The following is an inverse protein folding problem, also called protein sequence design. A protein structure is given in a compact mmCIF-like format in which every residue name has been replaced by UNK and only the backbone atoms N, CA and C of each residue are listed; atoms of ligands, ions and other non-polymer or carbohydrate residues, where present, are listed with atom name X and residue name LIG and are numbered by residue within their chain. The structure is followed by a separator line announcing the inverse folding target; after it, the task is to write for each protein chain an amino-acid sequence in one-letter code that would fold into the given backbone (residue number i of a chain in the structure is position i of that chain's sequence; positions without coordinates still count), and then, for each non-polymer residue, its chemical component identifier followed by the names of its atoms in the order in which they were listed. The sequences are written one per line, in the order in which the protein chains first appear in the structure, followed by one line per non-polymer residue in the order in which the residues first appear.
data_IF_894330764073
#
_entry.id   IF_894330764073
#
_cell.length_a   1.000
_cell.length_b   1.000
_cell.length_c   1.000
_cell.angle_alpha   90.00
_cell.angle_beta   90.00
_cell.angle_gamma   90.00
#
_symmetry.space_group_name_H-M   'P 1'
#
loop_
_entity.id
_entity.type
_entity.pdbx_description
1 polymer ?
#
# COMPACT_ATOMS: atom_id res chain seq x y z
N UNK A 1 -12.78 -3.18 2.70
CA UNK A 1 -12.32 -3.62 4.27
C UNK A 1 -11.38 -3.32 4.58
N UNK A 2 -9.84 -4.12 4.04
CA UNK A 2 -8.80 -3.47 4.03
C UNK A 2 -8.62 -1.95 4.48
N UNK A 3 -9.33 -1.16 3.69
CA UNK A 3 -9.44 0.38 4.36
C UNK A 3 -10.12 0.91 5.43
N UNK A 4 -11.03 0.01 5.75
CA UNK A 4 -11.58 0.50 7.16
C UNK A 4 -10.79 -0.25 8.09
N UNK A 5 -10.61 -1.43 8.33
CA UNK A 5 -9.37 -1.82 9.24
C UNK A 5 -8.12 -1.21 9.39
N UNK A 6 -7.29 -0.67 8.14
CA UNK A 6 -6.34 0.21 7.66
C UNK A 6 -6.87 2.00 8.43
N UNK A 7 -7.87 2.60 8.14
CA UNK A 7 -8.88 3.63 8.81
C UNK A 7 -8.75 3.55 10.96
N UNK A 8 -9.23 2.40 10.76
CA UNK A 8 -9.30 1.59 12.57
C UNK A 8 -8.06 1.71 13.05
N UNK A 9 -6.78 1.79 12.92
CA UNK A 9 -5.28 2.18 12.92
C UNK A 9 -4.85 0.69 13.12
N UNK A 10 -5.27 -0.12 12.44
CA UNK A 10 -4.23 -1.62 12.36
C UNK A 10 -3.29 -1.47 11.24
N UNK A 11 -2.11 -2.16 11.43
CA UNK A 11 -1.17 -1.79 10.42
C UNK A 11 -1.63 -3.23 9.36
N UNK A 12 -1.86 -3.05 8.48
CA UNK A 12 -1.93 -4.00 7.01
C UNK A 12 -0.40 -4.43 6.23
N UNK A 13 -0.07 -5.54 6.18
CA UNK A 13 0.84 -6.02 5.25
C UNK A 13 0.14 -7.16 3.82
N UNK A 14 0.47 -6.18 2.61
CA UNK A 14 0.09 -7.08 1.55
C UNK A 14 0.50 -7.71 0.52
N UNK A 15 0.84 -8.95 0.00
CA UNK A 15 1.80 -9.21 -0.79
C UNK A 15 0.72 -9.36 -1.88
N UNK A 16 1.30 -9.01 -3.24
CA UNK A 16 0.37 -8.88 -4.86
C UNK A 16 1.10 -8.57 -5.99
N UNK A 17 0.88 -9.28 -6.86
CA UNK A 17 1.20 -8.88 -8.33
C UNK A 17 0.44 -7.77 -8.98
N UNK A 18 -0.49 -7.73 -8.36
CA UNK A 18 -1.55 -6.69 -9.25
C UNK A 18 -0.90 -4.81 -8.75
N UNK A 19 -0.54 -4.14 -10.20
CA UNK A 19 -0.15 -2.86 -9.26
C UNK A 19 -0.96 -1.84 -8.55
N UNK A 20 -2.59 -2.14 -9.18
CA UNK A 20 -3.23 -1.37 -9.04
C UNK A 20 -3.78 -1.07 -7.18
N UNK A 21 -3.48 -2.46 -6.56
CA UNK A 21 -3.74 -3.03 -5.43
C UNK A 21 -2.57 -2.40 -4.55
N UNK A 22 -1.56 -2.77 -5.32
CA UNK A 22 -0.13 -1.59 -4.60
C UNK A 22 -0.29 -0.45 -4.49
N UNK A 23 -1.13 0.21 -5.47
CA UNK A 23 -1.05 2.01 -5.36
C UNK A 23 -2.13 2.61 -4.58
N UNK A 24 -2.96 1.29 -4.13
CA UNK A 24 -3.90 1.86 -3.01
C UNK A 24 -3.49 1.60 -1.86
N UNK A 25 -1.94 1.26 -1.22
CA UNK A 25 -1.09 0.86 0.02
C UNK A 25 -0.45 2.27 0.16
N UNK A 26 -0.51 2.74 1.17
CA UNK A 26 0.32 4.10 1.68
C UNK A 26 1.95 3.75 1.47
N UNK A 27 2.33 3.07 1.68
CA UNK A 27 3.72 2.54 1.00
C UNK A 27 3.87 0.90 -0.55
N UNK A 28 4.10 0.82 -0.94
CA UNK A 28 4.86 0.08 -1.90
C UNK A 28 6.04 -0.57 -1.76
N UNK A 29 6.25 -1.82 -1.42
CA UNK A 29 7.92 -2.53 -1.48
C UNK A 29 8.48 -3.42 -2.69
N UNK A 30 9.01 -3.36 -3.79
CA UNK A 30 9.41 -4.41 -4.43
C UNK A 30 10.21 -5.22 -4.22
N UNK A 31 10.05 -6.17 -4.17
CA UNK A 31 11.22 -7.56 -3.81
C UNK A 31 11.70 -7.99 -5.34
N UNK A 32 12.99 -8.20 -5.43
CA UNK A 32 13.79 -8.71 -6.61
C UNK A 32 14.62 -9.66 -5.90
N UNK A 33 14.91 -10.90 -5.92
CA UNK A 33 15.85 -11.69 -5.91
C UNK A 33 16.18 -11.72 -4.62
N UNK A 34 15.11 -11.75 -3.44
CA UNK A 34 15.39 -11.61 -2.16
C UNK A 34 15.84 -10.21 -2.04
N UNK A 35 16.40 -8.92 -2.26
CA UNK A 35 16.20 -7.96 -2.02
C UNK A 35 15.21 -6.84 -2.31
N UNK A 36 15.28 -5.94 -1.93
CA UNK A 36 14.54 -4.91 -2.19
C UNK A 36 14.65 -4.28 -3.41
N UNK A 37 14.22 -4.02 -4.15
CA UNK A 37 14.51 -3.33 -5.61
C UNK A 37 14.36 -1.83 -5.65
N UNK A 38 12.89 -1.41 -5.09
CA UNK A 38 11.97 -0.42 -4.69
C UNK A 38 11.48 -0.35 -3.61
N UNK A 39 11.24 1.34 -3.21
CA UNK A 39 10.40 1.43 -1.78
C UNK A 39 10.10 2.65 -1.69
N UNK A 40 8.62 2.94 -2.03
CA UNK A 40 8.05 4.36 -2.51
C UNK A 40 6.62 4.14 -1.35
N UNK A 41 6.88 5.50 -0.46
CA UNK A 41 5.33 5.92 -0.04
C UNK A 41 4.68 6.50 -1.12
N UNK A 42 3.50 5.96 -1.25
CA UNK A 42 2.66 6.26 -2.11
C UNK A 42 1.63 7.96 -1.67
N UNK A 43 1.67 8.74 -2.77
CA UNK A 43 1.22 9.95 -1.79
C UNK A 43 -0.33 9.52 -1.86
N UNK A 44 -0.99 8.70 -1.55
CA UNK A 44 -2.30 8.81 -1.49
C UNK A 44 -3.13 10.05 -0.99
N UNK A 45 -3.56 10.84 -2.87
CA UNK A 45 -4.50 12.12 -2.55
C UNK A 45 -6.08 12.00 -1.49
N UNK A 46 -5.64 11.84 -0.36
CA UNK A 46 -6.90 11.79 0.76
C UNK A 46 -7.90 12.51 -0.22
N UNK A 47 -9.03 11.76 -1.28
CA UNK A 47 -10.19 12.94 -1.74
C UNK A 47 -10.46 13.30 -0.25
N UNK A 48 -10.23 14.73 -0.17
CA UNK A 48 -11.28 15.17 1.37
C UNK A 48 -12.85 15.20 1.13
N UNK A 49 -13.03 14.09 1.80
CA UNK A 49 -14.72 13.79 1.72
C UNK A 49 -15.83 14.29 0.37
N UNK A 50 -16.61 12.95 0.61
CA UNK A 50 -17.53 13.01 -0.14
C UNK A 50 -18.90 12.56 0.86
#
# INVERSE_FOLDING_TARGET
ILDTLHDSGNTIILVTHEEYIANHADRSIHLFDGKIKEDRKTNKVKSVDQ
#
